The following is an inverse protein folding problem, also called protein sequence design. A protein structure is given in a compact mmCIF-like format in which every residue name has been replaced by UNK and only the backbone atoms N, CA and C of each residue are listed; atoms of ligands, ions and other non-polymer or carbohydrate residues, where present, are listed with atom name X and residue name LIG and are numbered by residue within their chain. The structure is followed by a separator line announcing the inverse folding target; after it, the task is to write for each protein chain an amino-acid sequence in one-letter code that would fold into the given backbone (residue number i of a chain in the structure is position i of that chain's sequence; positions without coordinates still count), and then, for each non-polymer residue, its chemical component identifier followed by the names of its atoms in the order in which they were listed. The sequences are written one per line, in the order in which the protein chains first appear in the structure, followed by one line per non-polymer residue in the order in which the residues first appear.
data_IF_565581317572
#
_entry.id   IF_565581317572
#
_cell.length_a   1.000
_cell.length_b   1.000
_cell.length_c   1.000
_cell.angle_alpha   90.00
_cell.angle_beta   90.00
_cell.angle_gamma   90.00
#
_symmetry.space_group_name_H-M   'P 1'
#
loop_
_entity.id
_entity.type
_entity.pdbx_description
1 polymer ?
#
# COMPACT_ATOMS: atom_id res chain seq x y z
N UNK A 1 17.51 18.53 10.71
CA UNK A 1 17.92 17.37 11.94
C UNK A 1 16.13 16.65 11.70
N UNK A 2 15.39 17.44 12.34
CA UNK A 2 14.05 17.00 12.00
C UNK A 2 13.91 15.96 11.02
N UNK A 3 14.06 16.05 9.95
CA UNK A 3 13.61 15.58 8.57
C UNK A 3 14.69 13.96 8.52
N UNK A 4 15.94 13.88 9.20
CA UNK A 4 16.56 12.84 9.48
C UNK A 4 15.86 11.73 10.31
N UNK A 5 15.48 12.49 11.59
CA UNK A 5 14.24 11.65 12.40
C UNK A 5 13.21 11.43 11.92
N UNK A 6 12.82 11.69 11.56
CA UNK A 6 10.85 11.46 10.43
C UNK A 6 11.55 10.45 9.83
N UNK A 7 12.20 10.53 8.72
CA UNK A 7 12.92 9.39 8.14
C UNK A 7 13.16 8.07 9.07
N UNK A 8 13.91 8.19 9.47
CA UNK A 8 14.75 7.14 10.41
C UNK A 8 13.09 6.80 11.68
N UNK A 9 12.30 7.36 11.84
CA UNK A 9 10.92 6.81 12.41
C UNK A 9 10.36 6.37 11.74
N UNK A 10 10.39 6.58 10.34
CA UNK A 10 9.33 5.55 9.31
C UNK A 10 10.27 4.69 9.01
N UNK A 11 11.38 4.05 9.17
CA UNK A 11 12.38 3.11 8.86
C UNK A 11 11.98 2.15 10.07
N UNK A 12 12.28 2.51 10.92
CA UNK A 12 12.34 1.73 12.55
C UNK A 12 10.78 1.15 12.80
N UNK A 13 9.87 2.19 12.53
CA UNK A 13 8.61 1.88 12.28
C UNK A 13 7.92 0.34 11.51
N UNK A 14 8.66 0.68 10.21
CA UNK A 14 8.52 -0.43 9.44
C UNK A 14 8.89 -1.91 9.64
N UNK A 15 10.42 -1.69 10.20
CA UNK A 15 11.16 -2.58 10.56
C UNK A 15 10.88 -3.24 12.23
N UNK A 16 9.65 -2.48 12.79
CA UNK A 16 9.15 -3.15 14.01
C UNK A 16 8.03 -4.30 13.18
N UNK A 17 7.10 -3.33 12.45
CA UNK A 17 5.64 -3.74 11.75
C UNK A 17 6.13 -5.10 11.10
N UNK A 18 7.33 -5.10 11.00
CA UNK A 18 7.59 -6.39 9.75
C UNK A 18 7.83 -7.71 10.40
N UNK A 19 8.08 -7.46 12.28
CA UNK A 19 7.89 -8.27 12.94
C UNK A 19 6.72 -8.76 13.78
N UNK A 20 5.71 -8.29 13.32
CA UNK A 20 4.35 -8.81 14.15
C UNK A 20 3.49 -9.82 13.13
N UNK A 21 3.18 -10.28 13.50
CA UNK A 21 2.76 -11.60 13.33
C UNK A 21 1.34 -11.47 11.99
N UNK A 22 1.70 -12.57 11.24
CA UNK A 22 0.39 -12.20 10.29
C UNK A 22 1.23 -11.13 9.53
N UNK A 23 2.24 -10.47 9.38
CA UNK A 23 2.98 -9.36 8.51
C UNK A 23 3.85 -10.62 7.93
N UNK A 24 3.38 -10.47 6.25
CA UNK A 24 4.27 -11.18 5.55
C UNK A 24 5.00 -10.39 4.89
N UNK A 25 6.29 -10.25 3.97
CA UNK A 25 7.09 -9.84 3.30
C UNK A 25 6.16 -9.76 1.67
N UNK A 26 6.99 -8.72 0.82
CA UNK A 26 6.74 -9.03 -0.42
C UNK A 26 8.29 -8.19 -1.21
N UNK A 27 8.43 -8.26 -2.44
CA UNK A 27 9.60 -7.92 -3.08
C UNK A 27 10.23 -6.36 -2.53
N UNK A 28 10.99 -5.44 -2.40
CA UNK A 28 11.67 -4.33 -2.35
C UNK A 28 11.49 -3.87 -0.83
N UNK A 29 11.14 -4.33 0.37
CA UNK A 29 11.03 -4.29 1.32
C UNK A 29 9.56 -3.94 2.06
N UNK A 30 8.50 -4.40 0.83
CA UNK A 30 6.98 -4.31 1.25
C UNK A 30 6.65 -5.33 1.99
N UNK A 31 5.58 -4.89 2.56
CA UNK A 31 4.94 -5.65 3.44
C UNK A 31 3.54 -5.89 3.52
N UNK A 32 2.70 -6.82 4.05
CA UNK A 32 1.62 -6.95 4.04
C UNK A 32 0.95 -7.41 4.91
N UNK A 33 -0.55 -7.61 5.48
CA UNK A 33 -1.07 -8.32 6.40
C UNK A 33 -2.74 -8.88 5.67
N UNK A 34 -2.78 -9.45 5.11
CA UNK A 34 -3.99 -9.92 5.24
C UNK A 34 -5.36 -9.72 6.47
N UNK A 35 -6.39 -9.15 5.54
CA UNK A 35 -7.70 -8.99 6.89
C UNK A 35 -8.82 -9.78 5.94
N UNK A 36 -8.85 -9.76 4.33
CA UNK A 36 -10.01 -10.77 4.33
C UNK A 36 -8.68 -11.62 2.91
N UNK A 37 -9.63 -12.57 2.87
CA UNK A 37 -9.07 -13.41 1.64
C UNK A 37 -10.35 -13.64 0.58
N UNK A 38 -9.92 -12.99 -0.16
CA UNK A 38 -10.69 -13.09 -1.71
C UNK A 38 -10.90 -14.39 -2.28
N UNK A 39 -11.46 -14.71 -3.48
CA UNK A 39 -11.17 -16.16 -3.94
C UNK A 39 -9.89 -16.16 -4.90
N UNK A 40 -9.44 -17.50 -4.28
CA UNK A 40 -7.71 -17.82 -4.77
C UNK A 40 -7.84 -18.43 -6.09
N UNK A 41 -9.37 -18.23 -6.50
CA UNK A 41 -9.29 -19.25 -8.14
C UNK A 41 -9.43 -17.95 -8.99
N UNK A 42 -8.91 -16.55 -8.69
CA UNK A 42 -9.75 -15.50 -9.56
C UNK A 42 -8.63 -14.85 -9.86
N UNK A 43 -8.34 -13.58 -10.67
CA UNK A 43 -7.63 -13.51 -11.90
C UNK A 43 -6.57 -12.74 -10.88
N UNK A 44 -5.63 -12.57 -11.19
CA UNK A 44 -4.59 -11.89 -10.21
C UNK A 44 -4.56 -10.41 -11.18
N UNK A 45 -4.00 -9.15 -11.01
CA UNK A 45 -3.54 -7.94 -11.55
C UNK A 45 -2.44 -8.02 -12.23
N UNK A 46 -1.96 -8.03 -13.60
CA UNK A 46 -1.06 -7.32 -14.53
C UNK A 46 -0.63 -6.89 -13.81
N UNK A 47 0.37 -6.06 -14.31
CA UNK A 47 1.00 -4.69 -14.57
C UNK A 47 0.15 -3.76 -15.35
N UNK A 48 -0.44 -4.18 -16.30
CA UNK A 48 -1.49 -3.41 -17.17
C UNK A 48 -2.64 -3.61 -17.38
N UNK A 49 -2.82 -4.46 -16.36
CA UNK A 49 -4.57 -4.42 -16.11
C UNK A 49 -4.91 -3.26 -15.41
N UNK A 50 -6.53 -3.01 -15.82
CA UNK A 50 -7.25 -2.50 -15.14
C UNK A 50 -7.53 -2.59 -13.79
N UNK A 51 -7.66 -2.14 -12.43
CA UNK A 51 -7.77 -2.72 -11.15
C UNK A 51 -9.07 -1.62 -11.20
N UNK A 52 -9.90 -2.55 -10.22
CA UNK A 52 -11.07 -1.40 -9.39
C UNK A 52 -10.77 -2.01 -7.85
N UNK A 53 -10.70 -1.03 -7.18
CA UNK A 53 -10.26 -1.04 -5.73
C UNK A 53 -10.47 0.13 -5.09
N UNK A 54 -11.15 -0.11 -3.90
CA UNK A 54 -11.22 0.32 -2.48
C UNK A 54 -10.01 0.45 -1.67
N UNK A 55 -9.67 1.50 -0.94
CA UNK A 55 -8.70 1.92 -0.15
C UNK A 55 -8.71 3.08 0.75
N UNK A 56 -7.69 3.00 2.01
CA UNK A 56 -7.40 3.99 2.74
C UNK A 56 -6.02 4.16 3.14
N UNK A 57 -5.56 5.57 2.82
CA UNK A 57 -3.93 5.58 2.63
C UNK A 57 -3.57 6.50 4.43
N UNK A 58 -2.86 5.97 5.05
CA UNK A 58 -2.41 6.51 6.41
C UNK A 58 -1.05 6.81 6.64
N UNK A 59 -0.37 7.74 6.80
CA UNK A 59 0.72 8.02 7.19
C UNK A 59 1.07 7.14 9.04
N UNK A 60 2.09 6.82 9.43
CA UNK A 60 2.51 5.90 10.62
C UNK A 60 2.00 6.22 11.77
N UNK A 61 1.62 8.20 11.45
CA UNK A 61 1.48 8.75 13.37
C UNK A 61 -0.53 8.27 13.01
N UNK A 62 -0.99 7.37 11.64
CA UNK A 62 -2.12 7.48 12.10
C UNK A 62 -3.26 8.24 10.91
N UNK A 63 -2.27 9.24 10.63
CA UNK A 63 -2.97 10.75 9.83
C UNK A 63 -3.62 9.88 8.26
N UNK A 64 -5.08 9.66 7.99
CA UNK A 64 -5.35 9.76 6.73
C UNK A 64 -4.86 10.93 5.93
N UNK A 65 -4.42 10.66 4.85
CA UNK A 65 -4.22 11.43 3.62
C UNK A 65 -5.27 11.37 2.25
N UNK A 66 -5.78 10.16 2.05
CA UNK A 66 -6.35 9.78 0.80
C UNK A 66 -7.22 8.63 1.09
N UNK A 67 -8.48 8.71 1.02
CA UNK A 67 -9.41 7.29 1.17
C UNK A 67 -10.43 7.57 -0.68
N UNK A 68 -10.62 6.22 -0.86
CA UNK A 68 -12.10 5.92 -1.95
C UNK A 68 -13.34 5.56 -0.78
N UNK A 69 -13.01 5.22 0.19
CA UNK A 69 -14.72 5.29 0.88
C UNK A 69 -15.31 6.42 1.05
N UNK A 70 -16.69 6.20 0.69
CA UNK A 70 -17.69 7.13 0.64
C UNK A 70 -18.24 7.81 -0.30
N UNK A 71 -16.81 7.64 -1.57
CA UNK A 71 -17.00 8.05 -2.77
C UNK A 71 -17.26 6.63 -3.42
N UNK A 72 -16.43 6.74 -4.97
CA UNK A 72 -16.74 5.66 -6.00
C UNK A 72 -15.34 4.78 -6.04
N UNK A 73 -15.32 3.79 -6.20
CA UNK A 73 -13.68 3.27 -5.94
C UNK A 73 -12.81 3.51 -7.46
N UNK A 74 -11.70 3.33 -6.89
CA UNK A 74 -10.97 3.74 -8.11
C UNK A 74 -10.70 3.05 -8.89
N UNK A 75 -10.51 2.96 -10.84
CA UNK A 75 -10.57 2.04 -11.62
C UNK A 75 -9.41 2.84 -12.22
N UNK A 76 -8.17 2.34 -12.62
CA UNK A 76 -7.11 3.03 -13.20
C UNK A 76 -6.27 1.81 -14.05
N UNK A 77 -5.21 1.97 -14.11
CA UNK A 77 -4.01 0.53 -15.47
C UNK A 77 -3.45 0.56 -13.73
N UNK A 78 -2.42 -0.37 -13.39
CA UNK A 78 -1.89 -0.70 -11.98
C UNK A 78 -0.04 -0.42 -12.47
N UNK A 79 0.22 0.19 -13.50
CA UNK A 79 1.67 0.75 -13.92
C UNK A 79 1.47 1.71 -13.99
N UNK A 80 0.09 2.64 -13.57
CA UNK A 80 -0.08 4.31 -13.30
C UNK A 80 0.07 4.76 -11.86
N UNK A 81 -0.08 3.72 -10.76
CA UNK A 81 0.17 3.71 -9.36
C UNK A 81 1.67 3.72 -8.72
N UNK A 82 1.77 4.14 -7.79
CA UNK A 82 3.47 3.95 -7.26
C UNK A 82 4.20 2.14 -6.79
N UNK A 83 5.07 2.38 -6.92
CA UNK A 83 6.02 0.91 -6.97
C UNK A 83 5.31 -0.18 -6.26
N UNK A 84 5.18 0.13 -5.10
CA UNK A 84 4.52 -0.80 -3.82
C UNK A 84 2.86 -0.90 -4.01
N UNK A 85 2.56 -0.88 -5.20
CA UNK A 85 0.68 -0.75 -5.36
C UNK A 85 1.52 -1.99 -6.46
N UNK A 86 2.06 -1.80 -7.69
CA UNK A 86 1.92 -2.54 -8.47
C UNK A 86 2.70 -4.01 -7.97
N UNK A 87 3.37 -3.85 -7.26
CA UNK A 87 4.03 -5.36 -6.20
C UNK A 87 3.23 -6.08 -5.57
N UNK A 88 2.22 -5.07 -4.64
CA UNK A 88 1.64 -5.56 -3.98
C UNK A 88 0.13 -6.37 -4.40
N UNK A 89 -0.52 -5.67 -5.28
CA UNK A 89 -1.91 -6.20 -6.18
C UNK A 89 -1.25 -7.18 -6.93
N UNK A 90 -0.10 -7.43 -7.57
CA UNK A 90 0.33 -8.17 -8.31
C UNK A 90 0.38 -10.04 -7.61
N UNK A 91 0.17 -9.66 -6.47
CA UNK A 91 -0.08 -10.65 -5.51
C UNK A 91 -1.32 -11.44 -4.86
N UNK A 92 -2.36 -10.10 -5.21
CA UNK A 92 -3.63 -9.95 -4.85
C UNK A 92 -4.87 -10.57 -6.13
N UNK A 93 -5.61 -11.51 -5.21
CA UNK A 93 -6.63 -11.91 -5.75
C UNK A 93 -8.12 -11.31 -5.52
N UNK A 94 -8.99 -11.09 -6.58
CA UNK A 94 -10.54 -10.58 -6.11
C UNK A 94 -10.66 -10.78 -5.39
N UNK A 95 -11.27 -10.27 -4.52
CA UNK A 95 -12.13 -10.42 -2.83
C UNK A 95 -10.84 -9.77 -1.84
N UNK A 96 -9.46 -10.13 -2.18
CA UNK A 96 -8.78 -9.80 -1.39
C UNK A 96 -8.71 -8.63 -0.35
N UNK A 97 -8.41 -8.07 0.61
CA UNK A 97 -8.54 -6.82 1.60
C UNK A 97 -7.45 -7.30 2.35
N UNK A 98 -6.25 -6.45 2.17
CA UNK A 98 -5.04 -6.40 2.46
C UNK A 98 -4.84 -5.48 3.39
N UNK A 99 -3.85 -4.87 4.35
CA UNK A 99 -2.99 -3.79 4.66
C UNK A 99 -1.65 -4.33 4.31
N UNK A 100 -1.33 -3.01 3.89
CA UNK A 100 0.17 -2.92 2.62
C UNK A 100 1.06 -2.16 3.26
N UNK A 101 2.38 -1.93 3.81
CA UNK A 101 3.07 -1.10 4.56
C UNK A 101 4.27 -1.10 3.37
N UNK A 102 4.25 0.00 2.91
CA UNK A 102 5.35 0.53 2.14
C UNK A 102 6.17 1.54 2.19
N UNK A 103 7.75 1.43 1.62
CA UNK A 103 8.58 2.05 2.31
C UNK A 103 8.73 3.27 1.42
N UNK A 104 9.51 4.03 1.80
CA UNK A 104 9.43 5.74 0.81
C UNK A 104 9.55 5.46 -0.23
N UNK A 105 10.72 4.63 -0.24
CA UNK A 105 11.72 4.53 -1.78
C UNK A 105 10.38 4.06 -3.34
N UNK A 106 9.48 2.80 -2.00
CA UNK A 106 8.18 2.27 -3.24
C UNK A 106 7.30 2.90 -3.15
N UNK A 107 7.24 3.81 -2.30
CA UNK A 107 5.98 5.22 -2.65
C UNK A 107 6.02 6.46 -2.98
N UNK A 108 6.52 7.71 -2.28
CA UNK A 108 6.91 9.09 -3.25
C UNK A 108 8.35 9.60 -2.70
N UNK A 109 8.96 8.27 -2.16
CA UNK A 109 10.61 8.90 -2.12
C UNK A 109 11.23 9.76 -1.04
N UNK A 110 11.86 10.99 -1.71
CA UNK A 110 11.94 11.70 -0.60
C UNK A 110 11.51 13.18 -0.96
N UNK A 111 10.59 13.10 -1.94
CA UNK A 111 9.04 13.95 -1.96
C UNK A 111 8.12 14.34 -1.12
N UNK A 112 8.05 15.58 -0.63
CA UNK A 112 6.67 15.54 -0.08
C UNK A 112 5.64 15.79 -1.01
N UNK A 113 4.38 15.00 -0.98
CA UNK A 113 2.83 15.15 -0.97
C UNK A 113 2.02 16.02 -0.13
N UNK A 114 1.03 16.28 -1.12
CA UNK A 114 -0.02 16.93 0.08
C UNK A 114 -0.64 15.94 1.01
N UNK A 115 -0.02 16.24 2.20
CA UNK A 115 -0.60 15.53 3.73
C UNK A 115 0.67 14.48 4.01
N UNK A 116 1.38 14.48 2.92
CA UNK A 116 2.59 13.42 3.24
C UNK A 116 4.23 13.86 3.27
N UNK A 117 5.15 13.85 4.48
CA UNK A 117 5.57 14.15 4.21
C UNK A 117 7.03 13.48 3.24
N UNK A 118 7.84 14.32 2.62
CA UNK A 118 8.84 13.55 1.99
C UNK A 118 9.51 11.96 3.19
N UNK A 119 9.78 11.28 2.38
CA UNK A 119 10.13 9.99 3.73
C UNK A 119 9.44 8.99 4.25
N UNK A 120 8.29 9.61 4.29
CA UNK A 120 7.17 8.60 4.71
C UNK A 120 6.98 7.15 4.54
N UNK A 121 6.80 5.95 5.17
CA UNK A 121 6.39 5.12 4.89
C UNK A 121 4.88 5.06 5.05
N UNK A 122 3.93 4.58 3.98
CA UNK A 122 2.94 4.43 3.89
C UNK A 122 2.31 2.86 4.12
N UNK A 123 1.02 3.35 5.11
CA UNK A 123 0.12 2.67 5.60
C UNK A 123 -1.04 2.55 3.86
N UNK A 124 -1.68 1.40 3.42
CA UNK A 124 -2.66 1.07 2.75
C UNK A 124 -3.82 -0.15 3.39
N UNK A 125 -4.96 0.33 3.32
CA UNK A 125 -5.71 -0.78 3.53
C UNK A 125 -6.48 -0.64 2.24
N UNK A 126 -6.05 -1.70 1.65
CA UNK A 126 -6.83 -2.11 0.04
C UNK A 126 -7.80 -3.01 -0.06
N UNK A 127 -8.73 -3.01 -0.10
CA UNK A 127 -10.07 -4.20 -0.71
C UNK A 127 -9.75 -4.18 -2.68
N UNK A 128 -9.51 -5.08 -3.60
CA UNK A 128 -9.42 -5.53 -4.44
C UNK A 128 -10.82 -5.92 -5.45
N UNK A 129 -11.61 -5.35 -6.01
CA UNK A 129 -13.19 -5.66 -6.55
C UNK A 129 -13.16 -6.00 -7.92
N UNK A 130 -12.17 -5.64 -8.77
CA UNK A 130 -11.87 -6.21 -9.50
C UNK A 130 -10.56 -5.86 -10.91
N UNK A 131 -10.71 -6.51 -11.45
CA UNK A 131 -9.37 -6.72 -12.97
C UNK A 131 -9.95 -6.72 -14.79
N UNK A 132 -9.29 -6.05 -15.22
CA UNK A 132 -9.79 -6.24 -16.29
C UNK A 132 -8.39 -6.11 -17.35
#
# INVERSE_FOLDING_TARGET
MKKREYIQANIDWLIAKSKEEGVKALPKGIYYKVLAEGNPTSAQPTARSIITAHYTGKTIDGKQFDSSRGGVPLACRLCDLIEGWIIAMQQMHIGDKWEVYIPAEMGYGKFSQPGIPGGSTLIFEIELLGVA
#
